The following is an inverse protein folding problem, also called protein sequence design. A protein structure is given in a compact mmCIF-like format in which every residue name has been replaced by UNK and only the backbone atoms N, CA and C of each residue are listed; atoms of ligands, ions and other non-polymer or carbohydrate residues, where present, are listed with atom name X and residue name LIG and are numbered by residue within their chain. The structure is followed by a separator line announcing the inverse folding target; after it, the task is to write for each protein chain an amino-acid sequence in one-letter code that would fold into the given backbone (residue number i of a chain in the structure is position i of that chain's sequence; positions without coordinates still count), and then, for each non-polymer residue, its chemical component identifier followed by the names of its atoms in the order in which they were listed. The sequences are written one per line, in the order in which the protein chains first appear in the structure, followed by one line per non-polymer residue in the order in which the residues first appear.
data_IF_828663474976
#
_entry.id   IF_828663474976
#
_cell.length_a   1.000
_cell.length_b   1.000
_cell.length_c   1.000
_cell.angle_alpha   90.00
_cell.angle_beta   90.00
_cell.angle_gamma   90.00
#
_symmetry.space_group_name_H-M   'P 1'
#
loop_
_entity.id
_entity.type
_entity.pdbx_description
1 polymer ?
2 non-polymer ?
3 non-polymer ?
#
# COMPACT_ATOMS: atom_id res chain seq x y z
N UNK A 1 -16.93 -24.01 14.40
CA UNK A 1 -16.25 -24.60 13.27
C UNK A 1 -14.94 -23.93 12.91
N UNK A 2 -14.16 -24.93 12.47
CA UNK A 2 -12.84 -24.84 11.82
C UNK A 2 -12.72 -26.01 10.84
N UNK A 3 -11.62 -26.20 10.07
CA UNK A 3 -11.82 -27.24 9.01
C UNK A 3 -10.66 -27.96 8.28
N UNK A 4 -11.22 -28.28 7.09
CA UNK A 4 -10.73 -29.02 5.91
C UNK A 4 -12.02 -29.27 5.05
N UNK A 5 -13.02 -28.42 5.37
CA UNK A 5 -14.42 -28.46 4.84
C UNK A 5 -15.00 -27.00 4.83
N UNK A 6 -15.31 -26.51 3.63
CA UNK A 6 -15.87 -25.13 3.37
C UNK A 6 -16.16 -24.44 4.76
N UNK A 7 -16.43 -23.11 4.82
CA UNK A 7 -16.68 -22.41 6.14
C UNK A 7 -17.90 -21.39 6.16
N UNK A 8 -18.33 -21.14 7.44
CA UNK A 8 -19.44 -20.22 7.96
C UNK A 8 -19.50 -18.89 7.16
N UNK A 9 -18.70 -18.04 7.72
CA UNK A 9 -18.30 -16.67 7.33
C UNK A 9 -19.21 -15.72 6.48
N UNK A 10 -18.95 -14.42 6.83
CA UNK A 10 -19.57 -13.15 6.31
C UNK A 10 -18.50 -12.20 5.72
N UNK A 11 -17.99 -12.56 4.54
CA UNK A 11 -17.12 -11.66 3.76
C UNK A 11 -18.09 -10.49 3.33
N UNK A 12 -17.68 -9.44 2.70
CA UNK A 12 -18.54 -8.32 2.30
C UNK A 12 -18.64 -8.18 0.79
N UNK A 13 -19.72 -8.47 0.06
CA UNK A 13 -19.63 -8.28 -1.41
C UNK A 13 -19.93 -6.85 -1.92
N UNK A 14 -19.08 -6.57 -2.93
CA UNK A 14 -18.95 -5.39 -3.77
C UNK A 14 -19.58 -5.94 -5.12
N UNK A 15 -20.91 -5.82 -4.94
CA UNK A 15 -21.85 -6.30 -5.97
C UNK A 15 -21.82 -5.58 -7.28
N UNK A 16 -20.82 -4.77 -7.50
CA UNK A 16 -20.77 -3.91 -8.78
C UNK A 16 -20.93 -2.47 -8.34
N UNK A 17 -20.20 -1.65 -9.07
CA UNK A 17 -19.80 -0.33 -9.26
C UNK A 17 -20.51 0.84 -8.44
N UNK A 18 -19.77 1.34 -7.39
CA UNK A 18 -20.17 2.40 -6.37
C UNK A 18 -21.63 2.30 -5.98
N UNK A 19 -21.78 1.17 -5.40
CA UNK A 19 -22.92 0.70 -4.66
C UNK A 19 -22.22 0.28 -3.37
N UNK A 20 -22.61 0.69 -2.21
CA UNK A 20 -21.88 0.36 -0.98
C UNK A 20 -21.62 -1.12 -0.86
N UNK A 21 -21.06 -1.42 0.31
CA UNK A 21 -20.67 -2.83 0.60
C UNK A 21 -21.73 -3.78 1.09
N UNK A 22 -21.80 -4.89 0.34
CA UNK A 22 -22.84 -5.87 0.78
C UNK A 22 -22.16 -6.70 1.82
N UNK A 23 -22.56 -6.59 3.08
CA UNK A 23 -21.93 -7.37 4.16
C UNK A 23 -22.76 -8.68 4.37
N UNK A 24 -22.60 -9.46 3.33
CA UNK A 24 -23.11 -10.74 3.02
C UNK A 24 -22.56 -11.86 3.90
N UNK A 25 -22.83 -13.06 3.37
CA UNK A 25 -22.48 -14.32 4.02
C UNK A 25 -22.06 -15.18 2.84
N UNK A 26 -20.92 -15.76 3.11
CA UNK A 26 -20.30 -16.61 2.08
C UNK A 26 -19.62 -17.90 2.50
N UNK A 27 -19.39 -18.50 1.37
CA UNK A 27 -18.86 -19.82 1.38
C UNK A 27 -17.60 -19.99 0.61
N UNK A 28 -16.55 -19.98 1.46
CA UNK A 28 -15.17 -20.13 1.13
C UNK A 28 -14.66 -21.54 1.02
N UNK A 29 -14.21 -22.19 0.02
CA UNK A 29 -13.69 -23.52 0.20
C UNK A 29 -12.47 -23.59 1.10
N UNK A 30 -12.17 -24.81 1.54
CA UNK A 30 -10.94 -25.15 2.25
C UNK A 30 -9.84 -24.95 1.11
N UNK A 31 -8.61 -24.69 1.56
CA UNK A 31 -7.45 -24.42 0.77
C UNK A 31 -7.00 -25.50 -0.16
N UNK A 32 -7.14 -25.34 -1.42
CA UNK A 32 -6.78 -26.27 -2.47
C UNK A 32 -5.32 -26.59 -2.28
N UNK A 33 -4.71 -27.10 -3.30
CA UNK A 33 -3.29 -27.53 -3.30
C UNK A 33 -2.36 -26.35 -3.42
N UNK A 34 -1.43 -26.26 -2.51
CA UNK A 34 -0.47 -25.16 -2.46
C UNK A 34 -1.14 -23.86 -2.03
N UNK A 35 -2.19 -23.78 -1.30
CA UNK A 35 -2.86 -22.50 -0.92
C UNK A 35 -2.88 -22.27 0.57
N UNK A 36 -3.59 -21.41 1.21
CA UNK A 36 -3.51 -21.28 2.68
C UNK A 36 -4.67 -20.52 3.25
N UNK A 37 -5.65 -21.17 3.89
CA UNK A 37 -6.79 -20.28 4.37
C UNK A 37 -6.32 -19.52 5.57
N UNK A 38 -6.73 -18.27 5.69
CA UNK A 38 -6.38 -17.36 6.76
C UNK A 38 -7.65 -16.79 7.40
N UNK A 39 -7.65 -16.70 8.71
CA UNK A 39 -8.82 -16.12 9.42
C UNK A 39 -8.36 -14.70 9.68
N UNK A 40 -8.85 -13.70 8.99
CA UNK A 40 -8.35 -12.32 9.27
C UNK A 40 -8.43 -11.97 10.76
N UNK A 41 -7.85 -10.85 11.14
CA UNK A 41 -7.87 -10.23 12.43
C UNK A 41 -8.10 -8.72 12.29
N UNK A 42 -7.58 -8.12 11.22
CA UNK A 42 -7.61 -6.72 10.81
C UNK A 42 -7.28 -6.39 9.34
N UNK A 43 -7.85 -5.28 8.89
CA UNK A 43 -7.65 -4.73 7.58
C UNK A 43 -7.83 -3.16 7.55
N UNK A 44 -7.13 -2.67 6.52
CA UNK A 44 -7.22 -1.24 6.31
C UNK A 44 -7.91 -1.02 4.96
N UNK A 45 -8.48 0.19 4.99
CA UNK A 45 -9.09 0.88 3.87
C UNK A 45 -8.04 1.76 3.26
N UNK A 46 -7.52 1.13 2.28
CA UNK A 46 -6.61 1.72 1.38
C UNK A 46 -7.49 2.24 0.31
N UNK A 47 -7.01 3.24 -0.36
CA UNK A 47 -7.84 3.84 -1.35
C UNK A 47 -7.86 3.02 -2.66
N UNK A 48 -6.81 2.20 -2.64
CA UNK A 48 -6.65 1.43 -3.90
C UNK A 48 -7.87 0.65 -4.32
N UNK A 49 -8.61 0.41 -3.32
CA UNK A 49 -9.81 -0.33 -3.01
C UNK A 49 -11.05 0.39 -3.51
N UNK A 50 -11.09 1.68 -3.19
CA UNK A 50 -12.05 2.70 -3.48
C UNK A 50 -12.22 2.71 -5.03
N UNK A 51 -11.06 2.64 -5.61
CA UNK A 51 -10.91 2.59 -7.05
C UNK A 51 -11.64 1.38 -7.63
N UNK A 52 -12.15 0.49 -6.80
CA UNK A 52 -12.84 -0.64 -7.62
C UNK A 52 -14.28 -0.27 -7.37
N UNK A 53 -14.50 0.14 -6.09
CA UNK A 53 -15.84 0.58 -5.74
C UNK A 53 -16.22 1.61 -6.83
N UNK A 54 -15.25 2.13 -7.60
CA UNK A 54 -15.49 3.16 -8.56
C UNK A 54 -15.25 3.05 -10.00
N UNK A 55 -15.05 2.03 -10.71
CA UNK A 55 -14.85 2.16 -12.18
C UNK A 55 -13.37 2.45 -12.39
N UNK A 56 -12.85 3.38 -11.62
CA UNK A 56 -11.40 3.76 -11.75
C UNK A 56 -10.47 2.59 -11.90
N UNK A 57 -10.41 1.65 -10.99
CA UNK A 57 -9.51 0.47 -11.12
C UNK A 57 -10.30 -0.64 -11.81
N UNK A 58 -9.98 -1.02 -13.04
CA UNK A 58 -10.76 -2.12 -13.66
C UNK A 58 -10.23 -3.42 -12.98
N UNK A 59 -11.03 -4.36 -12.58
CA UNK A 59 -10.78 -5.65 -11.95
C UNK A 59 -12.19 -6.30 -11.98
N UNK A 60 -12.27 -7.54 -12.31
CA UNK A 60 -13.57 -8.20 -12.51
C UNK A 60 -14.55 -8.26 -11.40
N UNK A 61 -15.85 -8.05 -11.73
CA UNK A 61 -16.90 -8.12 -10.67
C UNK A 61 -17.84 -9.32 -10.82
N UNK A 62 -18.38 -9.78 -9.72
CA UNK A 62 -18.26 -9.32 -8.33
C UNK A 62 -16.92 -9.78 -7.80
N UNK A 63 -16.44 -9.04 -6.79
CA UNK A 63 -15.05 -9.32 -6.30
C UNK A 63 -14.87 -9.00 -4.85
N UNK A 64 -14.01 -9.71 -4.11
CA UNK A 64 -13.94 -9.26 -2.68
C UNK A 64 -12.78 -8.26 -2.60
N UNK A 65 -13.07 -7.05 -2.18
CA UNK A 65 -12.10 -5.96 -2.10
C UNK A 65 -11.26 -6.21 -0.86
N UNK A 66 -10.36 -5.41 -0.51
CA UNK A 66 -9.38 -5.31 0.51
C UNK A 66 -8.07 -6.01 0.06
N UNK A 67 -6.92 -5.41 0.39
CA UNK A 67 -5.58 -6.03 0.11
C UNK A 67 -4.60 -5.68 1.22
N UNK A 68 -5.11 -4.91 2.16
CA UNK A 68 -4.30 -4.44 3.29
C UNK A 68 -4.80 -5.01 4.60
N UNK A 69 -4.22 -6.22 4.88
CA UNK A 69 -4.59 -6.82 6.21
C UNK A 69 -3.55 -7.81 6.78
N UNK A 70 -3.76 -8.06 8.06
CA UNK A 70 -3.03 -9.01 8.86
C UNK A 70 -3.99 -10.12 9.44
N UNK A 71 -3.69 -11.32 8.98
CA UNK A 71 -4.32 -12.57 9.33
C UNK A 71 -3.53 -13.41 10.38
N UNK A 72 -4.06 -14.59 10.73
CA UNK A 72 -3.68 -15.68 11.56
C UNK A 72 -4.00 -16.96 10.74
N UNK A 73 -3.09 -17.68 10.18
CA UNK A 73 -3.38 -18.85 9.33
C UNK A 73 -4.39 -19.77 10.00
N UNK A 74 -5.02 -20.70 9.26
CA UNK A 74 -5.97 -21.68 9.80
C UNK A 74 -6.10 -22.95 8.95
N UNK A 75 -5.37 -23.17 7.91
CA UNK A 75 -5.54 -24.51 7.16
C UNK A 75 -4.39 -24.54 6.19
N UNK A 76 -3.83 -25.54 5.60
CA UNK A 76 -2.74 -25.29 4.64
C UNK A 76 -2.71 -26.49 3.70
N UNK A 77 -2.69 -26.31 2.43
CA UNK A 77 -2.72 -27.43 1.50
C UNK A 77 -1.51 -28.28 1.79
N UNK A 78 -1.39 -29.20 0.90
CA UNK A 78 -0.24 -30.10 0.88
C UNK A 78 0.66 -29.20 -0.05
N UNK A 79 1.95 -29.26 0.20
CA UNK A 79 2.85 -28.48 -0.73
C UNK A 79 3.37 -27.30 0.08
N UNK A 80 2.65 -26.93 1.17
CA UNK A 80 3.16 -25.77 1.88
C UNK A 80 4.13 -25.89 3.01
N UNK A 81 5.40 -25.74 2.57
CA UNK A 81 6.66 -25.64 3.33
C UNK A 81 6.69 -24.35 4.20
N UNK A 82 6.51 -23.18 3.66
CA UNK A 82 6.48 -21.88 4.19
C UNK A 82 5.66 -21.37 5.34
N UNK A 83 4.49 -21.85 5.69
CA UNK A 83 3.59 -21.40 6.80
C UNK A 83 2.99 -22.73 7.42
N UNK A 84 2.41 -22.58 8.59
CA UNK A 84 1.79 -23.63 9.41
C UNK A 84 0.85 -22.92 10.36
N UNK A 85 -0.29 -23.45 10.73
CA UNK A 85 -1.30 -22.81 11.55
C UNK A 85 -0.87 -21.92 12.69
N UNK A 86 -1.91 -21.29 13.27
CA UNK A 86 -1.74 -20.38 14.39
C UNK A 86 -0.71 -19.32 14.14
N UNK A 87 0.01 -19.45 13.05
CA UNK A 87 1.03 -18.57 12.47
C UNK A 87 0.48 -17.20 12.06
N UNK A 88 1.07 -16.03 12.38
CA UNK A 88 0.49 -14.75 11.87
C UNK A 88 0.97 -14.46 10.45
N UNK A 89 0.08 -13.70 9.77
CA UNK A 89 0.47 -13.49 8.31
C UNK A 89 0.07 -12.19 7.71
N UNK A 90 0.70 -11.83 6.57
CA UNK A 90 0.33 -10.53 5.88
C UNK A 90 0.06 -11.08 4.45
N UNK A 91 -1.19 -11.08 3.99
CA UNK A 91 -1.47 -11.65 2.61
C UNK A 91 -0.62 -10.81 1.69
N UNK A 92 -0.11 -11.12 0.53
CA UNK A 92 0.77 -10.18 -0.23
C UNK A 92 0.16 -9.80 -1.58
N UNK A 93 -0.15 -8.48 -1.68
CA UNK A 93 -0.79 -8.01 -2.95
C UNK A 93 0.18 -8.10 -4.10
N UNK A 94 1.48 -8.28 -3.78
CA UNK A 94 2.53 -8.49 -4.80
C UNK A 94 3.21 -9.86 -4.50
N UNK A 95 3.08 -10.77 -5.44
CA UNK A 95 3.65 -12.08 -5.43
C UNK A 95 5.14 -12.12 -5.02
N UNK A 96 5.74 -13.23 -5.47
CA UNK A 96 7.24 -13.51 -4.71
C UNK A 96 7.47 -14.95 -5.08
N UNK A 97 7.22 -15.20 -6.35
CA UNK A 97 7.30 -16.56 -6.88
C UNK A 97 8.73 -17.03 -6.94
N UNK A 98 9.54 -16.31 -6.24
CA UNK A 98 10.95 -16.62 -6.12
C UNK A 98 11.61 -16.93 -7.45
N UNK A 99 11.14 -16.55 -8.60
CA UNK A 99 11.82 -16.78 -9.84
C UNK A 99 10.87 -16.53 -11.12
N UNK A 100 11.30 -15.57 -11.97
CA UNK A 100 10.70 -15.04 -13.26
C UNK A 100 11.65 -13.87 -13.53
N UNK A 101 11.95 -13.45 -14.72
CA UNK A 101 12.98 -12.37 -14.77
C UNK A 101 12.82 -11.45 -13.58
N UNK A 102 11.82 -10.65 -13.32
CA UNK A 102 11.79 -9.77 -12.14
C UNK A 102 12.05 -10.31 -10.75
N UNK A 103 11.83 -11.56 -10.55
CA UNK A 103 11.96 -12.15 -9.21
C UNK A 103 13.35 -12.57 -8.91
N UNK A 104 13.99 -12.99 -9.93
CA UNK A 104 15.36 -13.31 -9.83
C UNK A 104 16.12 -11.95 -10.18
N UNK A 105 15.54 -10.83 -10.50
CA UNK A 105 16.44 -9.62 -10.74
C UNK A 105 16.58 -8.70 -9.55
N UNK A 106 17.79 -8.14 -9.40
CA UNK A 106 18.06 -7.28 -8.24
C UNK A 106 17.17 -6.12 -8.08
N UNK A 107 16.27 -5.65 -8.87
CA UNK A 107 15.28 -4.55 -8.65
C UNK A 107 14.13 -5.09 -9.62
N UNK A 108 13.28 -5.76 -8.92
CA UNK A 108 12.15 -6.41 -9.61
C UNK A 108 11.41 -6.98 -8.38
N UNK A 109 10.26 -6.43 -8.14
CA UNK A 109 9.38 -6.89 -7.07
C UNK A 109 8.01 -7.09 -7.77
N UNK A 110 7.73 -6.42 -8.81
CA UNK A 110 6.47 -6.58 -9.55
C UNK A 110 6.73 -7.98 -10.17
N UNK A 111 6.30 -9.01 -9.42
CA UNK A 111 6.44 -10.39 -9.86
C UNK A 111 5.51 -10.65 -11.04
N UNK A 112 6.04 -11.07 -12.17
CA UNK A 112 5.39 -11.39 -13.42
C UNK A 112 4.08 -12.19 -13.22
N UNK A 113 3.73 -12.38 -11.98
CA UNK A 113 2.65 -13.15 -11.46
C UNK A 113 1.54 -12.48 -10.72
N UNK A 114 1.30 -11.25 -10.98
CA UNK A 114 0.26 -10.48 -10.24
C UNK A 114 -0.93 -10.24 -11.17
N UNK A 115 -1.94 -9.64 -10.52
CA UNK A 115 -3.20 -9.27 -11.10
C UNK A 115 -3.33 -7.82 -11.53
N UNK A 116 -2.43 -6.97 -11.05
CA UNK A 116 -2.39 -5.53 -11.30
C UNK A 116 -2.26 -5.36 -12.83
N UNK A 117 -1.33 -6.10 -13.41
CA UNK A 117 -1.14 -5.93 -14.86
C UNK A 117 -2.57 -6.22 -15.36
N UNK A 118 -2.98 -7.42 -15.51
CA UNK A 118 -4.39 -7.57 -16.02
C UNK A 118 -5.34 -8.38 -15.16
N UNK A 119 -5.98 -7.61 -14.33
CA UNK A 119 -6.94 -8.20 -13.36
C UNK A 119 -7.75 -9.23 -14.12
N UNK A 120 -7.72 -10.42 -13.49
CA UNK A 120 -8.35 -11.69 -13.88
C UNK A 120 -9.37 -12.27 -12.88
N UNK A 121 -9.38 -11.71 -11.68
CA UNK A 121 -10.21 -11.96 -10.56
C UNK A 121 -10.07 -13.32 -9.86
N UNK A 122 -9.46 -14.26 -10.55
CA UNK A 122 -9.19 -15.54 -10.09
C UNK A 122 -8.12 -15.56 -8.93
N UNK A 123 -7.50 -16.69 -8.87
CA UNK A 123 -6.50 -17.33 -8.01
C UNK A 123 -5.45 -17.94 -8.96
N UNK A 124 -4.24 -18.28 -8.56
CA UNK A 124 -3.27 -18.71 -9.58
C UNK A 124 -3.70 -19.88 -10.41
N UNK A 125 -4.76 -20.60 -10.17
CA UNK A 125 -5.11 -21.77 -11.07
C UNK A 125 -6.19 -21.38 -12.07
N UNK A 126 -6.63 -20.15 -11.93
CA UNK A 126 -7.70 -19.59 -12.77
C UNK A 126 -9.02 -20.13 -12.20
N UNK A 127 -9.17 -20.06 -10.89
CA UNK A 127 -10.34 -20.58 -10.18
C UNK A 127 -10.61 -19.86 -8.91
N UNK A 128 -11.86 -19.66 -8.49
CA UNK A 128 -12.08 -18.92 -7.25
C UNK A 128 -12.82 -19.54 -6.08
N UNK A 129 -12.09 -19.76 -5.02
CA UNK A 129 -12.44 -20.21 -3.73
C UNK A 129 -13.51 -19.43 -3.01
N UNK A 130 -14.45 -18.73 -3.62
CA UNK A 130 -15.51 -17.98 -2.87
C UNK A 130 -16.92 -18.12 -3.51
N UNK A 131 -17.96 -18.64 -2.86
CA UNK A 131 -19.27 -18.68 -3.51
C UNK A 131 -20.19 -17.67 -2.80
N UNK A 132 -21.11 -17.06 -3.56
CA UNK A 132 -22.06 -16.11 -2.92
C UNK A 132 -23.27 -16.92 -2.76
N UNK A 133 -22.97 -17.63 -1.71
CA UNK A 133 -23.71 -18.74 -1.19
C UNK A 133 -24.11 -19.60 -2.39
N UNK A 134 -24.28 -18.91 -3.56
CA UNK A 134 -24.72 -19.55 -4.85
C UNK A 134 -23.86 -19.16 -6.11
N UNK A 135 -23.36 -17.94 -6.15
CA UNK A 135 -22.55 -17.41 -7.30
C UNK A 135 -21.09 -17.26 -6.93
N UNK A 136 -20.17 -17.58 -7.83
CA UNK A 136 -18.73 -17.43 -7.63
C UNK A 136 -18.36 -15.95 -7.57
N UNK A 137 -17.89 -15.43 -6.51
CA UNK A 137 -17.41 -14.08 -6.36
C UNK A 137 -15.96 -14.14 -6.91
N UNK A 138 -15.38 -13.12 -7.51
CA UNK A 138 -13.99 -13.20 -8.02
C UNK A 138 -12.96 -12.75 -7.01
N UNK A 139 -11.67 -12.95 -7.26
CA UNK A 139 -10.69 -12.45 -6.27
C UNK A 139 -10.10 -11.10 -6.76
N UNK A 140 -9.40 -10.53 -5.75
CA UNK A 140 -8.72 -9.24 -5.80
C UNK A 140 -7.23 -9.25 -5.42
N UNK A 141 -6.58 -9.14 -6.57
CA UNK A 141 -5.04 -9.10 -6.52
C UNK A 141 -5.00 -10.57 -6.09
N UNK A 142 -4.64 -10.87 -4.88
CA UNK A 142 -4.72 -12.36 -4.58
C UNK A 142 -5.02 -12.33 -3.08
N UNK A 143 -5.56 -11.19 -2.68
CA UNK A 143 -5.79 -11.18 -1.17
C UNK A 143 -7.25 -11.30 -0.87
N UNK A 144 -8.15 -10.41 -1.14
CA UNK A 144 -9.63 -10.38 -0.92
C UNK A 144 -9.58 -10.42 0.60
N UNK A 145 -9.09 -9.34 1.08
CA UNK A 145 -8.82 -9.19 2.52
C UNK A 145 -10.04 -8.77 3.20
N UNK A 146 -11.06 -8.40 2.50
CA UNK A 146 -12.35 -7.91 3.08
C UNK A 146 -13.35 -8.93 3.56
N UNK A 147 -13.00 -10.17 3.75
CA UNK A 147 -13.84 -11.26 4.23
C UNK A 147 -13.28 -11.74 5.57
N UNK A 148 -14.07 -12.41 6.39
CA UNK A 148 -13.39 -12.87 7.67
C UNK A 148 -12.55 -14.13 7.44
N UNK A 149 -12.47 -14.70 6.27
CA UNK A 149 -11.65 -15.85 5.97
C UNK A 149 -11.19 -15.77 4.53
N UNK A 150 -9.93 -16.03 4.19
CA UNK A 150 -9.67 -15.92 2.71
C UNK A 150 -8.72 -17.01 2.27
N UNK A 151 -8.54 -17.20 1.01
CA UNK A 151 -7.62 -18.22 0.48
C UNK A 151 -6.73 -17.52 -0.57
N UNK A 152 -5.46 -17.50 -0.19
CA UNK A 152 -4.37 -16.81 -0.93
C UNK A 152 -3.34 -17.78 -1.39
N UNK A 153 -2.68 -17.90 -2.49
CA UNK A 153 -1.65 -18.90 -2.70
C UNK A 153 -0.53 -18.61 -1.61
N UNK A 154 0.57 -19.24 -1.94
CA UNK A 154 1.82 -19.21 -1.10
C UNK A 154 2.78 -18.12 -1.60
N UNK A 155 2.98 -17.98 -2.90
CA UNK A 155 3.80 -16.91 -3.51
C UNK A 155 3.12 -15.68 -2.93
N UNK A 156 1.81 -15.53 -2.95
CA UNK A 156 1.16 -14.37 -2.29
C UNK A 156 0.91 -14.37 -0.80
N UNK A 157 1.74 -14.87 0.09
CA UNK A 157 1.61 -14.88 1.58
C UNK A 157 2.92 -14.94 2.40
N UNK A 158 3.10 -14.01 3.32
CA UNK A 158 4.21 -13.75 4.18
C UNK A 158 4.10 -13.86 5.69
N UNK A 159 4.90 -14.78 6.26
CA UNK A 159 4.87 -14.99 7.72
C UNK A 159 5.47 -13.94 8.60
N UNK A 160 4.66 -13.14 9.25
CA UNK A 160 5.21 -12.10 10.16
C UNK A 160 5.69 -12.67 11.49
N UNK A 161 5.82 -11.89 12.54
CA UNK A 161 6.36 -12.10 13.83
C UNK A 161 5.56 -12.60 14.99
N UNK A 162 5.38 -13.87 15.13
CA UNK A 162 4.59 -14.43 16.27
C UNK A 162 4.04 -13.49 17.30
N UNK A 163 4.46 -12.36 17.74
CA UNK A 163 3.65 -11.62 18.75
C UNK A 163 3.44 -10.18 18.20
N UNK A 164 3.23 -10.20 16.89
CA UNK A 164 3.00 -9.03 16.05
C UNK A 164 1.61 -8.51 16.28
N UNK A 165 1.40 -7.41 16.96
CA UNK A 165 0.02 -6.87 17.17
C UNK A 165 -0.73 -6.84 15.84
N UNK A 166 -1.32 -7.92 15.37
CA UNK A 166 -2.06 -8.09 14.15
C UNK A 166 -2.89 -6.92 13.70
N UNK A 167 -3.16 -6.06 14.63
CA UNK A 167 -3.86 -4.84 14.58
C UNK A 167 -3.18 -3.75 13.78
N UNK A 168 -1.94 -3.46 14.03
CA UNK A 168 -0.93 -2.54 13.61
C UNK A 168 -0.10 -2.99 12.40
N UNK A 169 0.27 -4.22 12.45
CA UNK A 169 1.08 -4.89 11.40
C UNK A 169 0.29 -5.06 10.10
N UNK A 170 -0.90 -4.52 9.96
CA UNK A 170 -1.74 -4.66 8.75
C UNK A 170 -1.23 -3.70 7.70
N UNK A 171 -0.89 -2.53 8.21
CA UNK A 171 -0.34 -1.36 7.53
C UNK A 171 0.87 -1.71 6.71
N UNK A 172 1.79 -2.48 7.20
CA UNK A 172 3.01 -2.94 6.59
C UNK A 172 2.75 -3.58 5.26
N UNK A 173 1.47 -3.56 4.88
CA UNK A 173 0.90 -4.03 3.64
C UNK A 173 0.74 -3.09 2.42
N UNK A 174 0.41 -1.85 2.64
CA UNK A 174 0.27 -0.88 1.54
C UNK A 174 0.68 0.47 2.05
N UNK A 175 -0.27 1.03 2.75
CA UNK A 175 -0.16 2.32 3.37
C UNK A 175 1.28 2.64 3.72
N UNK A 176 1.87 1.97 4.66
CA UNK A 176 3.20 2.16 5.18
C UNK A 176 4.36 1.51 4.50
N UNK A 177 4.48 0.52 3.74
CA UNK A 177 5.82 0.11 3.22
C UNK A 177 5.85 0.55 1.75
N UNK A 178 4.92 1.47 1.52
CA UNK A 178 4.81 1.97 0.09
C UNK A 178 5.42 3.38 0.14
N UNK A 179 4.93 4.07 1.17
CA UNK A 179 5.35 5.43 1.55
C UNK A 179 6.78 5.05 1.99
N UNK A 180 7.03 4.89 3.25
CA UNK A 180 8.34 4.50 3.77
C UNK A 180 9.29 3.81 2.83
N UNK A 181 8.87 2.89 2.02
CA UNK A 181 9.80 2.19 1.14
C UNK A 181 10.25 2.95 -0.05
N UNK A 182 9.61 4.02 -0.41
CA UNK A 182 9.98 4.82 -1.62
C UNK A 182 11.28 5.48 -1.25
N UNK A 183 11.01 6.09 -0.06
CA UNK A 183 12.11 6.74 0.63
C UNK A 183 13.21 5.68 0.79
N UNK A 184 12.95 4.39 1.11
CA UNK A 184 14.12 3.49 1.33
C UNK A 184 14.69 2.52 0.39
N UNK A 185 14.05 2.00 -0.60
CA UNK A 185 14.74 0.97 -1.45
C UNK A 185 14.71 1.50 -2.83
N UNK A 186 13.95 2.64 -2.98
CA UNK A 186 13.88 3.21 -4.37
C UNK A 186 14.75 4.44 -4.71
N UNK A 187 14.42 5.50 -3.97
CA UNK A 187 15.10 6.79 -4.16
C UNK A 187 16.31 6.70 -3.28
N UNK A 188 16.92 5.56 -3.27
CA UNK A 188 18.13 5.23 -2.44
C UNK A 188 18.62 6.34 -1.53
N UNK A 189 17.75 7.19 -1.00
CA UNK A 189 18.06 8.31 -0.16
C UNK A 189 19.29 8.11 0.67
N UNK A 190 20.10 9.12 0.75
CA UNK A 190 21.39 9.44 1.31
C UNK A 190 21.46 10.27 2.57
N UNK A 191 22.44 9.93 3.41
CA UNK A 191 22.60 10.69 4.72
C UNK A 191 23.05 12.08 4.34
N UNK A 192 22.30 13.08 4.82
CA UNK A 192 22.76 14.49 4.40
C UNK A 192 21.62 15.26 3.76
N UNK A 193 21.25 14.91 2.57
CA UNK A 193 20.19 15.39 1.75
C UNK A 193 19.16 16.37 2.24
N UNK A 194 18.32 16.70 1.26
CA UNK A 194 17.15 17.60 1.38
C UNK A 194 16.24 16.76 0.43
N UNK A 195 15.20 16.40 1.12
CA UNK A 195 14.09 15.60 0.66
C UNK A 195 12.76 16.34 0.76
N UNK A 196 12.02 16.37 -0.34
CA UNK A 196 10.69 17.06 -0.37
C UNK A 196 9.57 16.06 -0.32
N UNK A 197 8.41 16.31 0.34
CA UNK A 197 7.31 15.33 0.32
C UNK A 197 5.96 16.02 -0.05
N UNK A 198 5.50 15.56 -1.17
CA UNK A 198 4.25 16.06 -1.76
C UNK A 198 3.11 15.12 -1.45
N UNK A 199 2.38 15.44 -0.45
CA UNK A 199 1.24 14.70 0.09
C UNK A 199 1.58 14.43 1.58
N UNK A 200 0.66 14.88 2.43
CA UNK A 200 0.98 14.63 3.86
C UNK A 200 0.01 13.73 4.57
N UNK A 201 -0.44 12.67 3.86
CA UNK A 201 -1.34 11.68 4.55
C UNK A 201 -0.61 10.32 4.75
N UNK A 202 -1.41 9.29 5.02
CA UNK A 202 -1.05 7.94 5.23
C UNK A 202 0.24 7.59 4.51
N UNK A 203 0.26 7.56 3.18
CA UNK A 203 1.55 7.20 2.51
C UNK A 203 2.65 8.23 2.66
N UNK A 204 2.51 9.52 2.42
CA UNK A 204 3.61 10.45 2.63
C UNK A 204 4.22 10.37 4.04
N UNK A 205 3.55 10.49 5.17
CA UNK A 205 4.24 10.39 6.46
C UNK A 205 5.02 9.06 6.46
N UNK A 206 4.47 8.01 5.88
CA UNK A 206 5.28 6.76 5.86
C UNK A 206 6.53 7.06 5.02
N UNK A 207 6.46 8.01 4.10
CA UNK A 207 7.58 8.35 3.19
C UNK A 207 8.63 9.30 3.73
N UNK A 208 8.28 10.26 4.50
CA UNK A 208 8.87 11.23 5.30
C UNK A 208 9.49 10.31 6.43
N UNK A 209 8.74 9.20 6.59
CA UNK A 209 9.07 8.27 7.62
C UNK A 209 10.23 7.41 7.24
N UNK A 210 10.60 7.30 5.98
CA UNK A 210 11.77 6.39 5.68
C UNK A 210 13.01 7.14 5.26
N UNK A 211 12.89 8.48 5.10
CA UNK A 211 14.02 9.34 4.67
C UNK A 211 15.03 9.25 5.85
N UNK A 212 14.31 9.78 6.90
CA UNK A 212 14.94 9.90 8.24
C UNK A 212 15.55 8.53 8.41
N UNK A 213 14.85 7.58 7.76
CA UNK A 213 15.46 6.23 7.99
C UNK A 213 16.78 6.32 7.23
N UNK A 214 16.50 6.52 5.95
CA UNK A 214 17.53 6.50 4.91
C UNK A 214 18.82 7.16 5.35
N UNK A 215 18.57 8.28 6.03
CA UNK A 215 19.90 8.96 6.36
C UNK A 215 19.38 10.23 6.96
N UNK A 216 19.32 11.37 6.29
CA UNK A 216 18.77 12.39 7.26
C UNK A 216 18.38 13.67 6.59
N UNK A 217 18.71 14.53 7.56
CA UNK A 217 18.83 16.01 7.66
C UNK A 217 17.64 16.89 7.37
N UNK A 218 17.43 17.23 6.11
CA UNK A 218 16.33 18.14 5.78
C UNK A 218 15.19 17.41 5.09
N UNK A 219 14.03 17.31 5.76
CA UNK A 219 12.83 16.70 5.14
C UNK A 219 11.67 17.77 5.20
N UNK A 220 11.67 18.51 4.08
CA UNK A 220 10.61 19.56 3.99
C UNK A 220 9.45 18.61 3.67
N UNK A 221 8.26 18.96 3.95
CA UNK A 221 7.03 18.24 3.63
C UNK A 221 5.97 19.28 3.25
N UNK A 222 5.64 19.29 1.97
CA UNK A 222 4.63 20.32 1.59
C UNK A 222 3.24 19.74 1.67
N UNK A 223 2.29 20.37 2.25
CA UNK A 223 0.86 19.90 2.24
C UNK A 223 0.04 21.21 2.31
N UNK A 224 -0.90 21.45 1.39
CA UNK A 224 -1.64 22.73 1.49
C UNK A 224 -2.70 22.59 2.58
N UNK A 225 -2.38 21.74 3.56
CA UNK A 225 -3.25 21.36 4.66
C UNK A 225 -2.71 21.57 6.05
N UNK A 226 -3.01 22.81 6.44
CA UNK A 226 -2.69 23.34 7.75
C UNK A 226 -2.80 22.27 8.81
N UNK A 227 -3.36 21.13 8.58
CA UNK A 227 -3.53 20.16 9.71
C UNK A 227 -2.58 18.99 9.69
N UNK A 228 -2.40 18.51 8.47
CA UNK A 228 -1.47 17.40 8.26
C UNK A 228 -0.11 17.85 8.77
N UNK A 229 0.21 19.08 9.23
CA UNK A 229 1.64 19.25 9.63
C UNK A 229 1.98 18.67 11.01
N UNK A 230 1.18 18.86 12.04
CA UNK A 230 1.62 18.32 13.40
C UNK A 230 2.28 16.97 13.16
N UNK A 231 1.39 15.99 12.96
CA UNK A 231 1.65 14.61 12.68
C UNK A 231 2.91 14.52 11.83
N UNK A 232 2.94 15.50 10.92
CA UNK A 232 4.00 15.67 9.89
C UNK A 232 5.38 15.76 10.53
N UNK A 233 5.41 16.86 11.27
CA UNK A 233 6.70 17.10 12.02
C UNK A 233 6.79 16.03 13.08
N UNK A 234 5.60 15.44 13.43
CA UNK A 234 5.53 14.42 14.44
C UNK A 234 6.25 13.14 14.09
N UNK A 235 6.40 12.87 12.80
CA UNK A 235 7.04 11.57 12.51
C UNK A 235 8.39 11.69 11.86
N UNK A 236 8.94 12.95 11.87
CA UNK A 236 10.34 12.99 11.23
C UNK A 236 10.52 14.17 10.31
N UNK A 237 9.44 14.95 10.21
CA UNK A 237 9.40 16.13 9.35
C UNK A 237 10.28 17.18 10.03
N UNK A 238 11.21 17.69 9.22
CA UNK A 238 12.17 18.71 9.63
C UNK A 238 11.57 20.12 9.47
N UNK A 239 10.54 20.15 8.65
CA UNK A 239 9.89 21.45 8.37
C UNK A 239 8.61 21.43 7.60
N UNK A 240 7.78 22.45 7.56
CA UNK A 240 6.54 22.37 6.77
C UNK A 240 6.05 23.55 5.99
N UNK A 241 6.02 23.42 4.70
CA UNK A 241 5.54 24.39 3.71
C UNK A 241 4.08 24.11 3.32
N UNK A 242 3.27 25.06 2.95
CA UNK A 242 1.86 24.89 2.44
C UNK A 242 1.75 25.73 1.17
N UNK A 243 1.75 25.20 -0.02
CA UNK A 243 1.73 25.99 -1.26
C UNK A 243 0.78 27.13 -1.40
N UNK A 244 -0.08 27.34 -0.47
CA UNK A 244 -1.09 28.35 -0.37
C UNK A 244 -0.52 29.64 0.21
N UNK A 245 0.48 29.52 1.03
CA UNK A 245 1.12 30.63 1.73
C UNK A 245 1.75 31.81 0.97
N UNK A 246 2.49 31.58 -0.05
CA UNK A 246 3.28 32.20 -0.97
C UNK A 246 2.69 32.62 -2.31
N UNK A 247 3.11 33.76 -2.84
CA UNK A 247 2.63 34.20 -4.15
C UNK A 247 3.67 33.78 -5.18
N UNK A 248 4.12 32.57 -5.32
CA UNK A 248 5.09 32.16 -6.37
C UNK A 248 4.97 30.59 -6.53
N UNK A 249 5.35 30.15 -7.68
CA UNK A 249 5.31 28.72 -7.98
C UNK A 249 5.94 28.05 -6.77
N UNK A 250 5.37 26.94 -6.29
CA UNK A 250 6.01 26.30 -5.06
C UNK A 250 7.30 25.63 -5.57
N UNK A 251 7.14 25.32 -6.85
CA UNK A 251 8.28 24.68 -7.56
C UNK A 251 9.52 25.52 -7.40
N UNK A 252 9.31 26.73 -6.96
CA UNK A 252 10.30 27.80 -6.79
C UNK A 252 10.53 28.00 -5.33
N UNK A 253 9.53 28.34 -4.55
CA UNK A 253 9.81 28.53 -3.10
C UNK A 253 10.45 27.31 -2.46
N UNK A 254 10.86 26.35 -3.25
CA UNK A 254 11.47 25.09 -2.78
C UNK A 254 12.93 25.09 -3.21
N UNK A 255 13.07 25.51 -4.43
CA UNK A 255 14.44 25.59 -5.10
C UNK A 255 15.34 26.55 -4.33
N UNK A 256 14.58 27.50 -3.68
CA UNK A 256 15.13 28.50 -2.80
C UNK A 256 15.76 27.64 -1.64
N UNK A 257 14.93 27.35 -0.67
CA UNK A 257 15.15 26.59 0.53
C UNK A 257 16.25 25.55 0.46
N UNK A 258 16.36 24.88 -0.65
CA UNK A 258 17.39 23.84 -0.82
C UNK A 258 18.66 24.50 -1.37
N UNK A 259 18.41 25.69 -2.00
CA UNK A 259 19.51 26.37 -2.66
C UNK A 259 19.63 25.44 -3.91
N UNK A 260 18.67 25.71 -4.78
CA UNK A 260 18.64 24.96 -6.06
C UNK A 260 17.91 23.66 -6.07
N UNK A 261 17.18 23.42 -4.94
CA UNK A 261 16.43 22.22 -4.83
C UNK A 261 16.88 20.97 -4.13
N UNK A 262 15.87 20.44 -3.40
CA UNK A 262 15.76 19.23 -2.61
C UNK A 262 16.17 18.14 -3.66
N UNK A 263 17.05 17.32 -3.20
CA UNK A 263 17.85 16.26 -3.56
C UNK A 263 17.29 14.97 -4.14
N UNK A 264 16.13 14.72 -3.60
CA UNK A 264 15.05 13.82 -3.58
C UNK A 264 13.66 14.41 -3.28
N UNK A 265 12.66 14.06 -4.06
CA UNK A 265 11.30 14.59 -3.72
C UNK A 265 10.29 13.47 -3.91
N UNK A 266 9.05 13.65 -3.60
CA UNK A 266 8.07 12.54 -3.81
C UNK A 266 6.66 13.11 -3.84
N UNK A 267 5.92 12.67 -4.79
CA UNK A 267 4.46 13.05 -4.97
C UNK A 267 3.73 11.90 -4.31
N UNK A 268 3.04 11.95 -3.22
CA UNK A 268 2.28 10.85 -2.56
C UNK A 268 0.82 11.42 -2.45
N UNK A 269 0.52 12.08 -3.53
CA UNK A 269 -0.70 12.85 -3.76
C UNK A 269 -1.46 12.11 -4.83
N UNK A 270 -0.68 11.74 -5.85
CA UNK A 270 -1.20 11.09 -7.07
C UNK A 270 -1.84 12.16 -7.99
N UNK A 271 -1.54 13.49 -7.90
CA UNK A 271 -2.17 14.49 -8.79
C UNK A 271 -1.41 14.63 -10.11
N UNK A 272 -2.11 14.70 -11.23
CA UNK A 272 -1.35 14.77 -12.53
C UNK A 272 -0.54 16.07 -12.61
N UNK A 273 -0.89 17.02 -11.76
CA UNK A 273 -0.15 18.27 -11.69
C UNK A 273 1.08 18.04 -10.80
N UNK A 274 0.86 17.83 -9.53
CA UNK A 274 1.93 17.63 -8.53
C UNK A 274 2.97 16.61 -8.91
N UNK A 275 2.72 16.00 -10.03
CA UNK A 275 3.64 14.91 -10.52
C UNK A 275 4.67 15.53 -11.42
N UNK A 276 4.22 16.49 -12.23
CA UNK A 276 5.17 17.23 -13.10
C UNK A 276 5.86 18.25 -12.16
N UNK A 277 5.10 18.79 -11.23
CA UNK A 277 5.49 19.74 -10.22
C UNK A 277 6.57 19.39 -9.19
N UNK A 278 7.17 18.23 -9.30
CA UNK A 278 8.16 17.77 -8.37
C UNK A 278 9.23 16.98 -9.10
N UNK A 279 9.19 17.07 -10.40
CA UNK A 279 10.27 16.39 -11.16
C UNK A 279 11.20 17.68 -11.08
N UNK A 280 10.40 18.75 -11.23
CA UNK A 280 10.71 20.13 -11.27
C UNK A 280 11.51 20.61 -10.06
N UNK A 281 11.00 20.57 -8.87
CA UNK A 281 11.67 21.10 -7.67
C UNK A 281 12.68 20.18 -7.05
N UNK A 282 13.60 19.77 -7.79
CA UNK A 282 14.66 18.78 -7.46
C UNK A 282 15.88 19.23 -8.16
N UNK A 283 17.11 18.98 -7.86
CA UNK A 283 18.29 19.52 -8.63
C UNK A 283 18.45 19.04 -10.03
N UNK A 284 18.50 19.80 -11.10
CA UNK A 284 18.62 19.34 -12.47
C UNK A 284 19.87 18.71 -13.02
N UNK A 285 20.80 18.46 -12.17
CA UNK A 285 22.11 17.96 -12.48
C UNK A 285 22.31 16.49 -12.34
N UNK A 286 21.76 16.10 -11.23
CA UNK A 286 21.63 15.00 -10.38
C UNK A 286 20.44 14.78 -9.43
N UNK A 287 19.37 15.53 -9.39
CA UNK A 287 18.22 15.31 -8.47
C UNK A 287 17.43 14.08 -8.93
N UNK A 288 16.69 13.47 -7.97
CA UNK A 288 15.88 12.26 -8.25
C UNK A 288 14.46 12.35 -7.66
N UNK A 289 13.46 12.04 -8.51
CA UNK A 289 12.04 12.08 -8.06
C UNK A 289 11.30 10.81 -8.52
N UNK A 290 10.55 10.31 -7.49
CA UNK A 290 9.77 9.06 -7.61
C UNK A 290 8.27 9.33 -7.53
N UNK A 291 7.53 8.68 -8.43
CA UNK A 291 6.06 8.84 -8.45
C UNK A 291 5.53 7.71 -7.55
N UNK A 292 4.91 7.98 -6.44
CA UNK A 292 4.37 6.96 -5.50
C UNK A 292 3.02 6.33 -5.94
N UNK A 293 2.00 7.19 -5.82
CA UNK A 293 0.63 6.94 -6.15
C UNK A 293 0.21 7.61 -7.49
N UNK A 294 -0.67 6.70 -8.08
CA UNK A 294 -1.24 7.11 -9.37
C UNK A 294 -2.62 6.54 -9.73
N UNK A 295 -3.61 7.43 -9.62
CA UNK A 295 -5.01 7.19 -9.95
C UNK A 295 -5.07 6.40 -11.24
N UNK A 296 -5.92 5.38 -11.15
CA UNK A 296 -5.98 4.46 -12.35
C UNK A 296 -6.73 5.20 -13.40
N UNK A 297 -7.47 6.17 -12.79
CA UNK A 297 -8.36 7.02 -13.67
C UNK A 297 -7.64 8.27 -14.10
N UNK A 298 -6.83 8.09 -15.21
CA UNK A 298 -6.06 9.27 -15.60
C UNK A 298 -5.63 9.50 -17.02
N UNK A 299 -5.37 10.82 -17.15
CA UNK A 299 -4.79 11.38 -18.43
C UNK A 299 -3.25 11.32 -18.10
N UNK A 300 -2.40 11.28 -19.06
CA UNK A 300 -0.96 11.21 -18.91
C UNK A 300 -0.28 12.13 -17.90
N UNK A 301 -0.15 13.38 -18.28
CA UNK A 301 0.42 14.54 -17.71
C UNK A 301 1.30 15.17 -18.90
N UNK A 302 1.16 16.50 -18.74
CA UNK A 302 1.78 17.48 -19.69
C UNK A 302 3.23 17.70 -19.33
N UNK A 303 4.15 17.43 -20.28
CA UNK A 303 5.49 17.66 -19.62
C UNK A 303 6.64 17.85 -20.52
N UNK A 304 7.51 18.76 -19.93
CA UNK A 304 8.72 19.15 -20.53
C UNK A 304 9.94 18.24 -20.48
N UNK A 305 10.14 17.75 -21.69
CA UNK A 305 11.30 16.88 -21.94
C UNK A 305 12.46 17.46 -21.17
N UNK A 306 12.61 18.74 -21.40
CA UNK A 306 13.68 19.51 -20.79
C UNK A 306 13.87 19.25 -19.31
N UNK A 307 12.98 18.65 -18.49
CA UNK A 307 13.34 18.51 -17.04
C UNK A 307 14.23 17.29 -16.80
N UNK A 308 14.23 16.38 -17.76
CA UNK A 308 14.94 15.14 -17.73
C UNK A 308 16.33 15.37 -18.26
N UNK A 309 16.60 16.02 -19.35
CA UNK A 309 17.87 16.36 -19.95
C UNK A 309 18.99 17.01 -19.17
N UNK A 310 18.73 17.91 -18.27
CA UNK A 310 19.75 18.53 -17.45
C UNK A 310 20.49 17.44 -16.67
N UNK A 311 19.88 16.24 -16.75
CA UNK A 311 20.29 15.00 -16.15
C UNK A 311 19.67 14.27 -14.99
N UNK A 312 18.56 14.63 -14.45
CA UNK A 312 17.62 14.27 -13.45
C UNK A 312 16.97 12.91 -13.63
N UNK A 313 16.60 12.19 -12.61
CA UNK A 313 15.92 10.89 -12.63
C UNK A 313 14.48 10.87 -12.14
N UNK A 314 13.61 10.30 -12.94
CA UNK A 314 12.15 10.06 -12.67
C UNK A 314 12.11 8.50 -12.53
N UNK A 315 11.61 8.14 -11.37
CA UNK A 315 11.58 6.63 -11.03
C UNK A 315 10.11 6.31 -11.00
N UNK A 316 9.64 5.50 -10.11
CA UNK A 316 8.40 4.90 -9.73
C UNK A 316 8.55 3.45 -9.18
N UNK A 317 7.62 3.16 -8.22
CA UNK A 317 7.52 1.91 -7.55
C UNK A 317 6.21 1.58 -6.81
N UNK A 318 5.94 0.26 -7.07
CA UNK A 318 4.80 -0.51 -6.49
C UNK A 318 5.31 -1.29 -5.26
N UNK A 319 4.62 -1.09 -4.16
CA UNK A 319 5.08 -1.77 -2.89
C UNK A 319 6.50 -1.28 -2.65
N UNK A 320 6.74 -0.21 -1.90
CA UNK A 320 8.03 0.37 -1.66
C UNK A 320 9.32 -0.05 -2.32
N UNK A 321 9.26 -0.65 -3.49
CA UNK A 321 10.27 -1.15 -4.35
C UNK A 321 10.91 -2.41 -3.80
N UNK A 322 10.36 -2.86 -2.68
CA UNK A 322 10.69 -4.03 -1.86
C UNK A 322 10.21 -5.38 -2.47
N UNK A 323 11.09 -6.35 -2.40
CA UNK A 323 10.77 -7.76 -2.84
C UNK A 323 10.08 -8.25 -1.53
N UNK A 324 8.81 -8.57 -1.49
CA UNK A 324 7.94 -8.90 -0.39
C UNK A 324 7.86 -10.12 0.45
N UNK A 325 8.07 -11.34 -0.04
CA UNK A 325 7.99 -12.49 0.87
C UNK A 325 9.19 -12.26 1.85
N UNK A 326 10.30 -11.95 1.20
CA UNK A 326 11.61 -11.71 1.77
C UNK A 326 11.60 -10.42 2.63
N UNK A 327 10.67 -9.54 2.57
CA UNK A 327 10.64 -8.30 3.28
C UNK A 327 9.58 -7.93 4.24
N UNK A 328 8.30 -8.17 3.98
CA UNK A 328 7.31 -7.78 5.01
C UNK A 328 7.91 -8.06 6.44
N UNK A 329 8.47 -9.28 6.51
CA UNK A 329 9.01 -9.80 7.75
C UNK A 329 10.19 -9.04 8.29
N UNK A 330 11.21 -8.73 7.45
CA UNK A 330 12.37 -7.96 8.02
C UNK A 330 11.79 -6.71 8.74
N UNK A 331 10.80 -6.21 7.98
CA UNK A 331 10.04 -5.03 8.23
C UNK A 331 9.16 -5.02 9.45
N UNK A 332 8.79 -6.14 10.03
CA UNK A 332 7.84 -6.14 11.18
C UNK A 332 8.56 -5.75 12.48
N UNK A 333 9.52 -6.69 12.49
CA UNK A 333 10.66 -6.93 13.33
C UNK A 333 11.19 -5.54 13.67
N UNK A 334 11.56 -4.84 12.56
CA UNK A 334 12.08 -3.45 12.73
C UNK A 334 11.03 -2.70 13.53
N UNK A 335 9.78 -3.14 13.38
CA UNK A 335 8.69 -2.48 14.15
C UNK A 335 8.77 -3.05 15.58
N UNK A 336 9.07 -4.33 15.58
CA UNK A 336 9.19 -5.15 16.79
C UNK A 336 10.42 -4.78 17.63
N UNK A 337 11.47 -4.51 16.81
CA UNK A 337 12.84 -4.13 17.11
C UNK A 337 12.85 -2.72 17.70
N UNK A 338 11.82 -1.96 17.48
CA UNK A 338 11.45 -0.64 17.82
C UNK A 338 11.57 0.29 16.56
N UNK A 339 12.72 0.49 16.03
CA UNK A 339 12.94 1.27 14.84
C UNK A 339 11.86 2.25 14.52
N UNK A 340 10.79 1.85 13.84
CA UNK A 340 9.77 2.93 13.53
C UNK A 340 8.39 2.76 14.05
N UNK A 341 7.73 3.59 14.79
CA UNK A 341 6.32 3.23 15.16
C UNK A 341 5.19 3.56 14.18
N UNK A 342 4.03 2.81 14.44
CA UNK A 342 2.87 2.91 13.55
C UNK A 342 1.63 3.64 13.88
N UNK A 343 1.56 4.25 15.00
CA UNK A 343 0.27 4.88 15.43
C UNK A 343 -0.15 6.12 14.76
N UNK A 344 0.58 7.21 14.70
CA UNK A 344 0.18 8.45 13.95
C UNK A 344 -0.40 8.10 12.59
N UNK A 345 -0.22 6.88 12.01
CA UNK A 345 -0.92 6.61 10.75
C UNK A 345 -2.35 6.18 11.21
N UNK A 346 -2.43 5.36 12.26
CA UNK A 346 -3.70 4.80 12.68
C UNK A 346 -4.73 5.77 13.20
N UNK A 347 -5.35 6.50 12.34
CA UNK A 347 -6.38 7.39 13.00
C UNK A 347 -7.67 6.74 13.37
N UNK A 348 -8.09 5.60 12.74
CA UNK A 348 -9.44 5.00 13.16
C UNK A 348 -9.59 3.54 13.40
N UNK A 349 -10.16 3.10 14.55
CA UNK A 349 -10.26 1.58 14.76
C UNK A 349 -11.68 1.07 15.02
N UNK A 350 -12.12 0.44 13.90
CA UNK A 350 -13.46 -0.09 13.84
C UNK A 350 -13.91 -1.53 13.54
N UNK A 351 -14.99 -1.86 14.28
CA UNK A 351 -15.71 -3.11 14.11
C UNK A 351 -16.01 -3.11 12.58
N UNK A 352 -15.34 -4.03 11.92
CA UNK A 352 -15.27 -4.36 10.54
C UNK A 352 -16.50 -4.15 9.68
N UNK A 353 -17.57 -4.29 10.33
CA UNK A 353 -18.94 -4.24 9.83
C UNK A 353 -19.42 -2.91 9.39
N UNK A 354 -18.66 -1.95 9.88
CA UNK A 354 -19.09 -0.53 9.40
C UNK A 354 -18.00 -0.23 8.39
N UNK A 355 -17.90 -1.19 7.43
CA UNK A 355 -16.96 -1.18 6.31
C UNK A 355 -17.34 0.13 5.60
N UNK A 356 -18.63 0.37 5.47
CA UNK A 356 -19.09 1.63 4.84
C UNK A 356 -19.05 2.87 5.69
N UNK A 357 -19.09 3.03 6.97
CA UNK A 357 -18.96 4.40 7.56
C UNK A 357 -17.43 4.50 7.62
N UNK A 358 -16.94 3.28 7.32
CA UNK A 358 -15.49 3.01 7.20
C UNK A 358 -15.10 3.78 5.90
N UNK A 359 -15.36 3.25 4.75
CA UNK A 359 -15.10 3.85 3.43
C UNK A 359 -15.60 5.28 3.29
N UNK A 360 -16.24 5.74 4.32
CA UNK A 360 -16.73 7.12 4.40
C UNK A 360 -15.52 8.04 4.75
N UNK A 361 -15.22 8.03 6.05
CA UNK A 361 -14.07 8.82 6.56
C UNK A 361 -12.92 8.83 5.54
N UNK A 362 -12.87 7.79 4.69
CA UNK A 362 -11.90 7.68 3.63
C UNK A 362 -12.24 8.78 2.59
N UNK A 363 -13.41 8.71 2.01
CA UNK A 363 -13.90 9.65 0.96
C UNK A 363 -14.07 11.12 1.27
N UNK A 364 -14.70 11.40 2.36
CA UNK A 364 -14.90 12.78 2.82
C UNK A 364 -13.72 13.02 3.73
N UNK A 365 -12.51 13.07 3.22
CA UNK A 365 -11.31 13.31 3.94
C UNK A 365 -10.89 12.75 5.28
N UNK A 366 -11.44 13.33 6.36
CA UNK A 366 -11.26 13.12 7.73
C UNK A 366 -10.29 12.15 8.29
N UNK A 367 -9.79 11.10 7.63
CA UNK A 367 -8.87 10.21 8.45
C UNK A 367 -7.75 9.64 7.61
N UNK A 368 -6.60 9.57 8.31
CA UNK A 368 -5.37 9.15 7.69
C UNK A 368 -5.41 7.73 7.15
N UNK A 369 -5.60 6.90 8.11
CA UNK A 369 -5.66 5.44 7.92
C UNK A 369 -6.65 4.96 9.02
N UNK A 370 -7.26 3.82 8.60
CA UNK A 370 -8.21 3.20 9.47
C UNK A 370 -8.27 1.69 9.21
N UNK A 371 -8.17 1.12 10.40
CA UNK A 371 -8.23 -0.31 10.73
C UNK A 371 -9.66 -0.75 11.09
N UNK A 372 -10.11 -1.62 10.23
CA UNK A 372 -11.44 -2.28 10.22
C UNK A 372 -11.19 -3.55 11.02
N UNK A 373 -11.42 -3.56 12.30
CA UNK A 373 -11.11 -4.72 13.13
C UNK A 373 -12.12 -5.85 12.94
N UNK A 374 -11.49 -7.02 12.89
CA UNK A 374 -12.29 -8.29 12.75
C UNK A 374 -12.32 -8.98 14.13
#
# INVERSE_FOLDING_TARGET
STAGKVIKCKAAVLWEEKKPFSIEEVEVAPPKAHEVRIKMVATGICRSDDHVVSGTLVTPLPVIAGHEAAGIVESIGEGVTTVRPGDKVIPLFTPQCGKCRVCKHPEGNFCLKNDLSMPRGTMQDGTSRFTCRGKPIHHFLGTSTFSQYTVVDEISVAKIDAASPLEKVCLIGCGFSTGYGSAVKVAKVTQGSTCAVFGLGGVGLSVIMGCKAAGAARIIGVDINKDKFAKAKEVGATECVNPQDYKKPIQEVLTEMSNGGVDFSFEVIGRLDTMVTALSCCQEAYGVSVIVGVPPDSQNLSMNPMLLLSGRTWKGAIFGGFKSKDSVPKLVADFMAKKFALDPLITHVLPFEKINEGFDLLRSGESIRTILTF
#
